data_IF_216677320641
#
_entry.id   IF_216677320641
#
_cell.length_a   1.000
_cell.length_b   1.000
_cell.length_c   1.000
_cell.angle_alpha   90.00
_cell.angle_beta   90.00
_cell.angle_gamma   90.00
#
_symmetry.space_group_name_H-M   'P 1'
#
loop_
_entity.id
_entity.type
_entity.pdbx_description
1 polymer ?
#
# COMPACT_ATOMS: atom_id res chain seq x y z
N UNK A 1 -34.20 9.56 -18.30
CA UNK A 1 -33.73 8.86 -17.26
C UNK A 1 -34.40 7.08 -17.81
N UNK A 2 -35.70 6.66 -18.65
CA UNK A 2 -36.19 5.47 -18.67
C UNK A 2 -35.61 4.20 -19.71
N UNK A 3 -34.70 5.42 -20.86
CA UNK A 3 -34.03 4.51 -21.76
C UNK A 3 -33.14 3.39 -21.02
N UNK A 4 -31.76 4.18 -20.48
CA UNK A 4 -30.97 3.59 -19.46
C UNK A 4 -31.21 2.49 -18.96
N UNK A 5 -32.52 1.76 -18.38
CA UNK A 5 -33.15 1.08 -17.57
C UNK A 5 -33.39 0.26 -18.47
N UNK A 6 -32.60 -0.32 -19.59
CA UNK A 6 -32.93 -1.36 -20.41
C UNK A 6 -31.68 -1.91 -20.59
N UNK A 7 -31.73 -3.68 -20.48
CA UNK A 7 -30.17 -4.19 -20.61
C UNK A 7 -30.09 -4.30 -21.74
N UNK A 8 -30.28 -4.21 -22.96
CA UNK A 8 -29.90 -4.24 -24.41
C UNK A 8 -28.74 -2.84 -24.35
N UNK A 9 -29.45 -2.03 -23.37
CA UNK A 9 -28.43 -0.54 -23.53
C UNK A 9 -27.43 -0.51 -22.07
N UNK A 10 -27.49 -0.73 -21.20
CA UNK A 10 -26.62 -1.08 -20.13
C UNK A 10 -25.73 -2.25 -20.20
N UNK A 11 -26.18 -2.94 -20.57
CA UNK A 11 -25.27 -4.68 -20.96
C UNK A 11 -23.74 -4.26 -21.76
N UNK A 12 -24.36 -3.82 -22.95
CA UNK A 12 -23.12 -3.17 -24.29
C UNK A 12 -22.34 -2.31 -23.29
N UNK A 13 -23.10 -1.57 -22.64
CA UNK A 13 -21.79 -0.34 -22.37
C UNK A 13 -21.33 -0.90 -21.50
N UNK A 14 -21.58 -1.27 -20.08
CA UNK A 14 -21.01 -2.50 -19.33
C UNK A 14 -19.84 -2.78 -19.97
N UNK A 15 -20.06 -4.27 -20.97
CA UNK A 15 -19.49 -4.99 -21.47
C UNK A 15 -18.32 -4.33 -22.33
N UNK A 16 -18.50 -3.05 -23.03
CA UNK A 16 -17.37 -2.49 -23.75
C UNK A 16 -16.66 -1.44 -22.86
N UNK A 17 -17.05 -0.84 -21.75
CA UNK A 17 -16.19 -0.42 -20.73
C UNK A 17 -15.17 -1.14 -20.13
N UNK A 18 -15.75 -2.77 -19.76
CA UNK A 18 -15.01 -3.70 -19.28
C UNK A 18 -14.02 -4.19 -20.06
N UNK A 19 -14.20 -4.67 -21.22
CA UNK A 19 -13.06 -5.11 -22.26
C UNK A 19 -12.65 -3.95 -22.58
N UNK A 20 -12.04 -2.57 -22.30
CA UNK A 20 -11.36 -1.32 -22.64
C UNK A 20 -10.73 -1.84 -21.04
N UNK A 21 -11.18 -1.54 -19.94
CA UNK A 21 -10.21 -2.37 -18.65
C UNK A 21 -9.51 -3.49 -18.87
N UNK A 22 -10.15 -4.18 -19.03
CA UNK A 22 -9.27 -5.79 -19.01
C UNK A 22 -8.28 -5.58 -19.98
N UNK A 23 -8.37 -5.63 -21.47
CA UNK A 23 -7.34 -5.28 -22.54
C UNK A 23 -6.56 -4.61 -22.01
N UNK A 24 -6.85 -3.18 -21.88
CA UNK A 24 -5.65 -2.30 -21.26
C UNK A 24 -4.88 -3.17 -20.04
N UNK A 25 -5.15 -3.52 -18.97
CA UNK A 25 -4.53 -4.03 -18.10
C UNK A 25 -3.90 -5.79 -18.74
N UNK A 26 -4.36 -6.24 -19.82
CA UNK A 26 -3.33 -7.74 -19.62
C UNK A 26 -2.75 -7.26 -20.52
N UNK A 27 -2.77 -6.36 -21.70
CA UNK A 27 -1.74 -5.75 -22.69
C UNK A 27 -0.56 -5.34 -21.95
N UNK A 28 -0.39 -4.20 -20.77
CA UNK A 28 0.50 -3.86 -19.68
C UNK A 28 1.20 -5.20 -19.07
N UNK A 29 -0.11 -5.90 -18.05
CA UNK A 29 0.98 -7.17 -17.77
C UNK A 29 1.72 -8.04 -18.24
N UNK A 30 1.50 -8.73 -19.60
CA UNK A 30 1.96 -9.06 -20.99
C UNK A 30 3.07 -8.15 -21.50
N UNK A 31 3.13 -6.36 -21.69
CA UNK A 31 4.04 -5.75 -22.04
C UNK A 31 5.17 -5.98 -20.83
N UNK A 32 4.89 -5.98 -19.61
CA UNK A 32 5.81 -5.76 -18.40
C UNK A 32 6.47 -7.38 -18.43
N UNK A 33 5.68 -8.60 -18.38
CA UNK A 33 6.40 -10.08 -18.22
C UNK A 33 6.91 -10.30 -19.79
N UNK A 34 6.89 -9.62 -20.92
CA UNK A 34 7.78 -10.63 -21.82
C UNK A 34 8.65 -9.80 -22.51
N UNK A 35 8.95 -8.59 -22.34
CA UNK A 35 8.92 -7.31 -23.02
C UNK A 35 8.70 -7.11 -24.29
N UNK A 36 7.78 -7.64 -24.92
CA UNK A 36 7.28 -7.66 -26.30
C UNK A 36 6.21 -6.98 -26.49
N UNK A 37 5.95 -5.60 -27.24
CA UNK A 37 4.54 -5.12 -27.30
C UNK A 37 2.97 -5.61 -27.95
N UNK A 38 2.47 -5.29 -26.60
CA UNK A 38 1.08 -5.61 -27.01
C UNK A 38 0.42 -3.96 -26.46
N UNK A 39 -0.72 -4.50 -28.01
CA UNK A 39 -1.21 -2.95 -28.08
C UNK A 39 -2.66 -3.24 -27.91
N UNK A 40 -3.21 -2.60 -26.74
CA UNK A 40 -5.19 -2.54 -26.87
C UNK A 40 -5.12 -1.51 -27.52
N UNK A 41 -5.98 -2.29 -28.11
CA UNK A 41 -6.93 -0.41 -29.82
C UNK A 41 -8.29 -0.84 -28.85
N UNK A 42 -8.07 0.84 -29.05
CA UNK A 42 -9.74 1.23 -27.82
C UNK A 42 -10.83 0.70 -28.99
N UNK A 43 -10.96 0.81 -30.31
CA UNK A 43 -11.88 0.32 -31.29
C UNK A 43 -12.52 -0.81 -30.85
N UNK A 44 -11.45 -1.80 -31.30
CA UNK A 44 -11.39 -2.92 -31.04
C UNK A 44 -12.07 -3.77 -29.56
N UNK A 45 -11.40 -3.35 -28.51
CA UNK A 45 -12.21 -3.49 -26.79
C UNK A 45 -13.60 -3.16 -27.06
N UNK A 46 -14.07 -1.56 -27.73
CA UNK A 46 -15.44 -1.75 -27.09
C UNK A 46 -16.08 -2.75 -28.25
N UNK A 47 -15.76 -2.91 -29.75
CA UNK A 47 -16.32 -3.66 -30.45
C UNK A 47 -16.75 -5.16 -29.94
N UNK A 48 -15.51 -5.84 -29.16
CA UNK A 48 -15.19 -7.28 -28.33
C UNK A 48 -16.40 -7.26 -27.21
N UNK A 49 -16.56 -5.93 -26.19
CA UNK A 49 -17.19 -5.83 -25.42
C UNK A 49 -18.73 -5.74 -25.23
N UNK A 50 -19.10 -5.24 -26.54
CA UNK A 50 -20.36 -4.77 -27.15
C UNK A 50 -20.97 -6.48 -27.80
N UNK A 51 -19.97 -6.75 -28.43
CA UNK A 51 -20.31 -8.41 -29.42
C UNK A 51 -20.74 -9.48 -28.01
N UNK A 52 -20.00 -9.45 -27.29
CA UNK A 52 -19.86 -10.39 -26.45
C UNK A 52 -20.07 -10.40 -25.13
N UNK A 53 -21.21 -9.36 -24.51
CA UNK A 53 -21.92 -9.25 -23.23
C UNK A 53 -23.02 -10.23 -23.63
N UNK A 54 -23.40 -10.71 -24.44
CA UNK A 54 -25.12 -11.26 -24.44
C UNK A 54 -24.72 -12.81 -24.32
N UNK A 55 -23.21 -13.43 -24.54
CA UNK A 55 -22.69 -14.45 -23.86
C UNK A 55 -23.13 -14.69 -22.57
N UNK A 56 -22.38 -13.53 -21.45
CA UNK A 56 -22.40 -13.22 -19.99
C UNK A 56 -23.52 -13.83 -19.95
N UNK A 57 -25.02 -13.06 -20.03
CA UNK A 57 -26.35 -13.29 -19.47
C UNK A 57 -26.03 -14.35 -18.50
N UNK A 58 -27.28 -14.37 -18.06
CA UNK A 58 -28.13 -15.66 -17.23
C UNK A 58 -28.91 -16.24 -18.27
N UNK A 59 -29.40 -15.45 -19.96
CA UNK A 59 -30.07 -16.23 -20.36
C UNK A 59 -29.05 -17.62 -21.31
N UNK A 60 -27.42 -16.76 -21.15
CA UNK A 60 -26.61 -17.79 -22.39
C UNK A 60 -26.02 -18.93 -21.43
N UNK A 61 -26.61 -19.30 -20.09
CA UNK A 61 -26.26 -20.34 -19.27
C UNK A 61 -24.55 -20.28 -19.06
N UNK A 62 -24.63 -21.41 -18.20
CA UNK A 62 -23.04 -21.33 -17.75
C UNK A 62 -21.96 -21.44 -18.57
N UNK A 63 -22.25 -22.35 -20.11
CA UNK A 63 -21.85 -22.27 -21.25
C UNK A 63 -21.14 -20.74 -21.81
N UNK A 64 -22.07 -20.16 -21.96
CA UNK A 64 -22.04 -18.51 -22.44
C UNK A 64 -20.67 -18.16 -22.06
N UNK A 65 -20.29 -17.72 -20.96
CA UNK A 65 -18.61 -17.25 -20.73
C UNK A 65 -17.63 -18.05 -21.09
N UNK A 66 -17.49 -19.34 -21.33
CA UNK A 66 -16.39 -20.30 -21.32
C UNK A 66 -16.36 -19.89 -22.74
N UNK A 67 -17.50 -19.71 -24.04
CA UNK A 67 -17.40 -19.39 -25.27
C UNK A 67 -17.09 -18.41 -25.66
N UNK A 68 -17.44 -16.86 -24.73
CA UNK A 68 -16.71 -16.09 -24.79
C UNK A 68 -15.23 -15.81 -24.26
N UNK A 69 -15.30 -16.13 -23.60
CA UNK A 69 -13.61 -16.60 -23.29
C UNK A 69 -12.57 -17.53 -24.80
N UNK A 70 -13.29 -18.34 -25.55
CA UNK A 70 -12.71 -19.14 -26.17
C UNK A 70 -12.75 -18.62 -27.76
N UNK A 71 -13.90 -17.53 -27.60
CA UNK A 71 -13.59 -16.62 -29.24
C UNK A 71 -12.47 -15.39 -28.43
N UNK A 72 -12.60 -14.67 -27.64
CA UNK A 72 -11.74 -14.45 -26.79
C UNK A 72 -9.82 -14.48 -27.74
N UNK A 73 -10.21 -16.05 -26.91
CA UNK A 73 -8.28 -16.93 -27.31
C UNK A 73 -8.11 -16.65 -28.45
N UNK A 74 -9.88 -17.24 -29.66
CA UNK A 74 -9.25 -17.71 -31.06
C UNK A 74 -8.72 -16.42 -31.60
N UNK A 75 -9.55 -14.64 -31.14
CA UNK A 75 -9.54 -13.87 -31.99
C UNK A 75 -7.99 -13.07 -31.85
N UNK A 76 -7.68 -13.09 -30.50
CA UNK A 76 -6.34 -13.09 -30.39
C UNK A 76 -4.95 -13.62 -31.35
N UNK A 77 -5.46 -15.17 -30.82
CA UNK A 77 -4.33 -15.96 -32.11
C UNK A 77 -4.25 -15.28 -33.70
N UNK A 78 -5.50 -15.45 -34.02
CA UNK A 78 -5.83 -14.81 -35.52
C UNK A 78 -5.50 -12.79 -35.28
N UNK A 79 -5.11 -12.62 -34.07
CA UNK A 79 -4.52 -11.03 -34.91
C UNK A 79 -5.87 -10.12 -34.68
N UNK A 80 -6.56 -10.28 -34.68
CA UNK A 80 -8.11 -10.03 -34.77
C UNK A 80 -8.94 -9.45 -33.14
N UNK A 81 -8.55 -9.80 -32.07
CA UNK A 81 -8.42 -9.85 -30.95
C UNK A 81 -8.81 -8.32 -30.38
N UNK A 82 -8.98 -7.84 -29.04
CA UNK A 82 -8.68 -6.52 -28.46
C UNK A 82 -7.41 -6.24 -28.01
N UNK A 83 -6.76 -7.03 -28.07
CA UNK A 83 -5.23 -6.76 -27.93
C UNK A 83 -4.18 -7.13 -29.37
N UNK A 84 -3.85 -6.27 -29.97
CA UNK A 84 -2.85 -6.49 -30.93
C UNK A 84 -1.70 -7.15 -30.54
N UNK A 85 -0.70 -7.90 -31.06
CA UNK A 85 0.09 -8.46 -30.66
C UNK A 85 1.35 -7.84 -31.55
N UNK A 86 2.70 -7.86 -31.31
CA UNK A 86 3.79 -7.49 -31.95
C UNK A 86 4.11 -8.56 -33.00
N UNK A 87 4.73 -8.16 -33.86
CA UNK A 87 5.59 -9.65 -35.07
C UNK A 87 5.84 -10.78 -34.36
N UNK A 88 7.09 -9.98 -33.17
CA UNK A 88 8.25 -11.21 -32.62
C UNK A 88 7.66 -11.76 -31.63
N UNK A 89 6.24 -11.77 -30.84
CA UNK A 89 5.34 -12.56 -30.35
C UNK A 89 5.59 -13.84 -30.12
N UNK A 90 6.20 -14.57 -29.14
CA UNK A 90 6.55 -16.06 -29.28
C UNK A 90 4.29 -16.57 -28.99
N UNK A 91 4.43 -17.86 -29.65
CA UNK A 91 3.17 -18.05 -29.64
C UNK A 91 2.55 -18.86 -28.17
N UNK A 92 3.55 -18.97 -27.54
CA UNK A 92 3.30 -19.15 -25.52
C UNK A 92 2.39 -18.08 -25.18
N UNK A 93 2.96 -16.97 -25.67
CA UNK A 93 2.39 -15.43 -24.95
C UNK A 93 1.37 -14.75 -25.38
N UNK A 94 0.79 -15.20 -26.92
CA UNK A 94 0.05 -15.09 -27.34
C UNK A 94 -1.07 -15.82 -26.76
N UNK A 95 -0.94 -17.29 -26.69
CA UNK A 95 -1.90 -18.09 -25.90
C UNK A 95 -2.26 -17.50 -24.46
N UNK A 96 -1.12 -17.16 -23.86
CA UNK A 96 -1.07 -16.75 -22.24
C UNK A 96 -2.15 -15.55 -22.83
N UNK A 97 -2.23 -14.39 -23.36
CA UNK A 97 -2.84 -13.14 -23.49
C UNK A 97 -4.25 -13.72 -23.76
N UNK A 98 -4.39 -14.24 -25.04
CA UNK A 98 -6.05 -14.57 -25.37
C UNK A 98 -6.67 -15.31 -23.72
N UNK A 99 -5.56 -16.11 -23.29
CA UNK A 99 -6.48 -16.64 -22.16
C UNK A 99 -6.51 -15.64 -20.84
N UNK A 100 -5.75 -15.08 -20.52
CA UNK A 100 -6.32 -14.16 -19.80
C UNK A 100 -6.75 -13.08 -20.03
N UNK A 101 -6.95 -12.99 -21.59
CA UNK A 101 -8.15 -11.79 -21.86
C UNK A 101 -9.97 -12.36 -21.93
N UNK A 102 -9.64 -14.04 -21.55
CA UNK A 102 -10.85 -14.73 -21.97
C UNK A 102 -11.52 -14.69 -20.57
N UNK A 103 -10.75 -15.20 -19.67
CA UNK A 103 -10.84 -15.53 -18.33
C UNK A 103 -11.36 -14.01 -17.47
N UNK A 104 -10.34 -12.84 -18.08
CA UNK A 104 -10.55 -11.36 -17.45
C UNK A 104 -11.47 -10.67 -17.58
N UNK A 105 -11.86 -10.80 -18.95
CA UNK A 105 -13.29 -10.34 -19.65
C UNK A 105 -14.70 -11.30 -18.98
N UNK A 106 -15.02 -12.70 -19.36
CA UNK A 106 -15.95 -13.06 -19.65
C UNK A 106 -16.05 -13.23 -17.76
N UNK A 107 -15.36 -13.65 -17.02
CA UNK A 107 -15.82 -14.63 -15.75
C UNK A 107 -16.35 -13.07 -14.63
N UNK A 108 -15.49 -11.47 -14.71
CA UNK A 108 -16.23 -10.46 -14.05
C UNK A 108 -17.53 -10.13 -14.89
N UNK A 109 -17.58 -9.87 -16.33
CA UNK A 109 -18.59 -9.51 -16.79
C UNK A 109 -20.28 -10.86 -16.42
N UNK A 110 -19.90 -11.65 -16.51
CA UNK A 110 -20.93 -12.60 -15.70
C UNK A 110 -21.22 -12.51 -14.63
N UNK A 111 -20.57 -11.99 -13.75
CA UNK A 111 -20.83 -11.49 -12.27
C UNK A 111 -21.42 -10.42 -12.07
N UNK A 112 -21.16 -9.10 -13.15
CA UNK A 112 -22.17 -7.41 -13.33
C UNK A 112 -23.32 -7.96 -13.76
N UNK A 113 -23.60 -9.33 -15.12
CA UNK A 113 -24.63 -8.99 -15.94
C UNK A 113 -25.60 -10.02 -14.91
N UNK A 114 -25.03 -10.61 -13.82
CA UNK A 114 -26.50 -11.36 -12.76
C UNK A 114 -27.17 -10.93 -12.36
N UNK A 115 -28.82 -11.24 -13.14
CA UNK A 115 -30.23 -10.54 -12.65
C UNK A 115 -30.14 -9.27 -13.49
N UNK A 116 -29.30 -8.94 -14.39
CA UNK A 116 -29.98 -8.01 -15.75
C UNK A 116 -30.61 -8.68 -16.86
N UNK A 117 -31.91 -8.52 -17.01
CA UNK A 117 -32.67 -8.87 -18.25
C UNK A 117 -32.20 -7.89 -19.14
N UNK A 118 -32.55 -8.47 -20.47
CA UNK A 118 -31.82 -7.81 -21.68
C UNK A 118 -32.86 -7.25 -22.09
N UNK A 119 -33.89 -7.58 -21.73
CA UNK A 119 -35.52 -6.17 -21.58
C UNK A 119 -35.30 -5.20 -21.15
N UNK A 120 -36.83 -4.88 -20.43
CA UNK A 120 -36.87 -3.63 -19.45
C UNK A 120 -36.15 -4.46 -18.15
N UNK A 121 -35.14 -3.41 -17.58
CA UNK A 121 -34.64 -3.77 -16.22
C UNK A 121 -35.85 -3.28 -15.17
N UNK A 122 -35.48 -3.10 -14.08
CA UNK A 122 -35.69 -2.93 -12.92
C UNK A 122 -34.82 -1.80 -12.30
N UNK A 123 -35.10 -1.35 -11.46
CA UNK A 123 -34.80 0.08 -11.25
C UNK A 123 -33.22 -0.69 -10.22
N UNK A 124 -33.53 -1.67 -9.62
CA UNK A 124 -32.69 -2.32 -8.66
C UNK A 124 -31.62 -3.52 -10.21
N UNK A 125 -32.10 -4.12 -10.28
CA UNK A 125 -31.36 -4.91 -11.56
C UNK A 125 -30.27 -3.70 -12.41
N UNK A 126 -30.41 -2.61 -12.20
CA UNK A 126 -30.00 -1.78 -13.23
C UNK A 126 -28.96 -1.56 -11.65
N UNK A 127 -28.97 -0.80 -11.20
CA UNK A 127 -28.15 -0.18 -9.98
C UNK A 127 -27.33 -1.06 -9.49
N UNK A 128 -27.94 -2.71 -9.38
CA UNK A 128 -26.76 -4.07 -8.77
C UNK A 128 -25.66 -4.13 -10.17
N UNK A 129 -26.28 -4.00 -11.38
CA UNK A 129 -25.20 -3.84 -12.40
C UNK A 129 -24.01 -3.17 -12.14
N UNK A 130 -24.61 -2.03 -12.23
CA UNK A 130 -23.98 -0.69 -12.08
C UNK A 130 -22.53 -0.63 -10.97
N UNK A 131 -23.26 -1.36 -9.65
CA UNK A 131 -22.40 -0.81 -8.43
C UNK A 131 -21.44 -2.06 -8.68
N UNK A 132 -21.64 -3.28 -9.21
CA UNK A 132 -20.57 -4.32 -9.26
C UNK A 132 -19.83 -3.82 -10.55
N UNK A 133 -19.56 -3.28 -11.46
CA UNK A 133 -19.34 -3.25 -12.66
C UNK A 133 -17.97 -1.99 -11.67
N UNK A 134 -18.23 -0.87 -11.11
CA UNK A 134 -18.15 -0.01 -10.08
C UNK A 134 -16.74 -0.15 -9.19
N UNK A 135 -17.26 -1.12 -8.50
CA UNK A 135 -16.58 -2.14 -7.77
C UNK A 135 -15.74 -2.67 -8.54
N UNK A 136 -15.96 -3.69 -9.53
CA UNK A 136 -15.02 -4.41 -10.22
C UNK A 136 -13.63 -3.86 -10.66
N UNK A 137 -14.12 -2.74 -11.36
CA UNK A 137 -13.24 -1.62 -12.27
C UNK A 137 -12.58 -0.71 -11.53
N UNK A 138 -12.97 -0.27 -9.92
CA UNK A 138 -12.55 0.22 -8.37
C UNK A 138 -11.17 -0.95 -8.14
N UNK A 139 -11.61 -1.84 -7.68
CA UNK A 139 -10.52 -2.88 -7.65
C UNK A 139 -9.04 -2.82 -8.63
N UNK A 140 -9.66 -3.14 -10.42
CA UNK A 140 -8.39 -2.72 -11.14
C UNK A 140 -7.63 -1.99 -11.13
N UNK A 141 -8.45 -0.88 -11.44
CA UNK A 141 -7.59 0.71 -11.22
C UNK A 141 -6.81 0.37 -9.90
N UNK A 142 -7.29 0.39 -8.66
CA UNK A 142 -7.37 0.97 -7.45
C UNK A 142 -5.66 0.05 -7.43
N UNK A 143 -5.62 -1.43 -7.94
CA UNK A 143 -4.61 -2.54 -7.48
C UNK A 143 -3.38 -2.25 -9.12
N UNK A 144 -3.88 -1.69 -10.00
CA UNK A 144 -2.78 -0.92 -11.04
C UNK A 144 -1.99 0.63 -10.77
N UNK A 145 -3.11 1.58 -10.10
CA UNK A 145 -2.59 2.01 -9.41
C UNK A 145 -1.29 2.48 -8.01
N UNK A 146 -1.35 1.38 -7.26
CA UNK A 146 -0.76 0.57 -6.84
C UNK A 146 0.45 0.18 -6.85
N UNK A 147 0.62 -1.20 -7.71
CA UNK A 147 1.25 -2.19 -8.13
C UNK A 147 2.14 -1.31 -9.09
N UNK A 148 1.71 -0.65 -10.01
CA UNK A 148 2.45 -0.34 -10.87
C UNK A 148 3.97 0.40 -10.29
N UNK A 149 3.75 1.42 -9.79
CA UNK A 149 4.92 2.19 -9.16
C UNK A 149 6.16 1.37 -8.32
N UNK A 150 5.38 0.04 -7.40
CA UNK A 150 6.02 -0.71 -7.04
C UNK A 150 7.21 -1.99 -7.95
N UNK A 151 6.17 -2.21 -8.95
CA UNK A 151 6.70 -2.80 -10.30
C UNK A 151 7.81 -2.02 -10.88
N UNK A 152 7.95 -1.03 -11.16
CA UNK A 152 8.80 -0.20 -11.58
C UNK A 152 10.09 -0.03 -10.76
N UNK A 153 9.85 0.41 -9.53
CA UNK A 153 10.73 0.57 -8.56
C UNK A 153 11.63 -0.77 -8.53
N UNK A 154 10.77 -2.05 -8.63
CA UNK A 154 11.64 -3.17 -8.26
C UNK A 154 12.65 -3.23 -9.97
N UNK A 155 11.73 -3.49 -10.54
CA UNK A 155 12.19 -3.95 -12.27
C UNK A 155 13.64 -2.64 -12.14
N UNK A 156 13.43 -1.39 -12.25
CA UNK A 156 14.60 -0.37 -12.15
C UNK A 156 15.83 -0.52 -11.49
N UNK A 157 15.57 -1.68 -10.47
CA UNK A 157 16.70 -1.45 -9.36
C UNK A 157 17.04 -3.10 -10.02
N UNK A 158 16.89 -4.31 -10.52
CA UNK A 158 17.28 -4.87 -11.66
C UNK A 158 18.26 -4.98 -12.64
N UNK A 159 17.66 -3.90 -13.27
CA UNK A 159 18.77 -3.28 -14.39
C UNK A 159 20.00 -2.70 -14.42
N UNK A 160 20.91 -2.69 -15.06
CA UNK A 160 22.25 -1.59 -15.72
C UNK A 160 21.76 -0.41 -15.68
N UNK A 161 22.46 0.24 -15.76
CA UNK A 161 22.35 2.28 -15.90
C UNK A 161 22.15 2.19 -17.52
N UNK A 162 23.21 1.72 -18.02
CA UNK A 162 23.19 1.40 -19.56
C UNK A 162 21.89 0.88 -19.90
N UNK A 163 20.76 0.09 -19.73
CA UNK A 163 19.91 -0.20 -20.29
C UNK A 163 18.83 0.83 -20.06
N UNK A 164 19.00 1.54 -18.96
CA UNK A 164 17.64 2.19 -18.41
C UNK A 164 18.13 3.56 -19.31
N UNK A 165 18.82 4.03 -19.92
CA UNK A 165 19.48 5.21 -20.57
C UNK A 165 19.24 5.09 -22.11
N UNK A 166 19.55 3.47 -22.47
CA UNK A 166 19.34 3.14 -23.87
C UNK A 166 17.53 2.90 -24.13
N UNK A 167 17.42 2.42 -23.39
CA UNK A 167 15.59 2.21 -23.44
C UNK A 167 14.92 2.80 -22.16
N UNK A 168 14.53 3.83 -21.52
CA UNK A 168 13.51 4.14 -20.56
C UNK A 168 11.94 3.67 -20.30
N UNK A 169 11.59 3.26 -21.57
CA UNK A 169 10.41 2.55 -21.27
C UNK A 169 10.44 1.01 -21.44
N UNK A 170 11.48 0.02 -21.28
CA UNK A 170 11.51 -0.94 -21.40
C UNK A 170 11.47 -1.44 -19.73
N UNK A 171 10.01 -2.13 -19.66
CA UNK A 171 9.55 -2.37 -18.12
C UNK A 171 10.11 -4.13 -18.19
N UNK A 172 10.56 -4.40 -18.96
CA UNK A 172 10.89 -6.08 -19.11
C UNK A 172 11.62 -6.48 -17.81
N UNK A 173 12.26 -7.71 -17.53
CA UNK A 173 12.69 -8.31 -16.82
C UNK A 173 13.54 -9.48 -17.19
N UNK A 174 14.59 -9.20 -17.50
CA UNK A 174 15.91 -10.14 -18.26
C UNK A 174 16.13 -11.30 -17.45
N UNK A 175 15.46 -12.28 -17.02
CA UNK A 175 15.74 -13.43 -16.25
C UNK A 175 17.04 -14.32 -16.68
N UNK A 176 17.53 -14.41 -17.80
CA UNK A 176 18.63 -15.19 -18.43
C UNK A 176 19.70 -14.44 -17.85
N UNK A 177 19.82 -13.30 -17.42
CA UNK A 177 20.73 -13.05 -16.06
C UNK A 177 21.13 -13.50 -14.81
N UNK A 178 19.88 -14.39 -14.57
CA UNK A 178 20.15 -15.32 -13.41
C UNK A 178 20.60 -14.43 -11.91
N UNK A 179 22.06 -14.66 -11.51
CA UNK A 179 22.21 -14.05 -10.09
C UNK A 179 22.57 -12.41 -10.00
N UNK A 180 23.27 -12.57 -11.46
CA UNK A 180 23.72 -10.82 -11.79
C UNK A 180 22.41 -9.58 -12.32
N UNK A 181 21.22 -10.11 -11.63
CA UNK A 181 19.92 -9.07 -11.73
C UNK A 181 20.23 -8.70 -10.43
N UNK A 182 20.56 -8.81 -9.33
CA UNK A 182 20.60 -8.67 -7.98
C UNK A 182 22.51 -7.76 -8.09
N UNK A 183 22.79 -7.87 -8.98
CA UNK A 183 24.15 -6.59 -8.76
C UNK A 183 24.39 -5.93 -8.07
N UNK A 184 23.29 -5.03 -8.05
CA UNK A 184 22.88 -3.68 -8.02
C UNK A 184 22.86 -4.13 -5.97
N UNK A 185 22.20 -4.38 -5.65
CA UNK A 185 22.02 -5.17 -4.50
C UNK A 185 23.63 -5.62 -3.29
N UNK A 186 24.29 -6.45 -3.99
CA UNK A 186 25.34 -6.95 -4.06
C UNK A 186 26.08 -5.50 -3.69
N UNK A 187 26.11 -4.79 -4.73
CA UNK A 187 27.24 -3.64 -4.59
C UNK A 187 26.74 -2.06 -3.46
N UNK A 188 25.30 -2.52 -3.30
CA UNK A 188 24.89 -1.38 -1.89
C UNK A 188 25.62 -1.91 -0.39
N UNK A 189 25.21 -3.42 -0.59
CA UNK A 189 26.01 -3.53 0.86
C UNK A 189 27.36 -3.84 0.91
N UNK A 190 28.09 -4.44 -0.04
CA UNK A 190 29.84 -4.21 -0.06
C UNK A 190 30.33 -2.73 -0.55
N UNK A 191 29.70 -2.21 -0.94
CA UNK A 191 30.18 -0.36 -1.77
C UNK A 191 30.09 0.35 -0.67
N UNK A 192 28.80 0.94 -0.36
CA UNK A 192 27.56 1.70 0.28
C UNK A 192 27.68 1.34 1.76
N UNK A 193 27.94 0.33 2.09
CA UNK A 193 27.60 -0.01 3.72
C UNK A 193 26.50 -0.15 4.06
N UNK A 194 25.12 -0.53 3.12
CA UNK A 194 23.79 0.05 3.69
C UNK A 194 23.10 -0.87 4.30
N UNK A 195 23.79 -1.64 5.05
CA UNK A 195 23.81 -2.63 6.30
C UNK A 195 24.06 -1.76 7.22
N UNK A 196 24.98 -0.87 7.83
CA UNK A 196 24.70 -0.26 8.52
C UNK A 196 23.86 1.05 8.76
N UNK A 197 23.39 1.48 8.14
CA UNK A 197 21.75 2.65 7.64
C UNK A 197 20.71 1.48 8.27
N UNK A 198 20.65 0.47 7.34
CA UNK A 198 19.51 -0.30 7.49
C UNK A 198 19.49 -0.89 8.94
N UNK A 199 20.36 -1.16 9.69
CA UNK A 199 20.50 -1.63 11.11
C UNK A 199 20.39 -0.19 12.38
N UNK A 200 21.07 0.73 11.72
CA UNK A 200 20.59 2.15 12.73
C UNK A 200 19.15 2.79 12.63
N UNK A 201 19.04 2.52 11.54
CA UNK A 201 17.03 2.92 11.37
C UNK A 201 16.50 1.64 12.26
N UNK A 202 16.39 0.64 12.08
CA UNK A 202 16.07 -0.05 12.74
C UNK A 202 15.92 0.23 14.13
N UNK A 203 17.18 -0.17 14.59
CA UNK A 203 17.43 0.33 16.16
C UNK A 203 16.91 1.65 16.41
N UNK A 204 16.83 3.08 15.92
CA UNK A 204 16.43 3.91 16.34
C UNK A 204 15.08 3.68 16.27
N UNK A 205 14.17 3.22 15.43
CA UNK A 205 13.09 3.10 15.32
C UNK A 205 12.27 2.44 16.16
N UNK A 206 12.75 1.64 16.76
CA UNK A 206 12.84 0.29 17.70
C UNK A 206 12.49 1.23 18.68
N UNK A 207 13.45 1.76 19.11
CA UNK A 207 13.93 2.86 20.47
C UNK A 207 12.71 3.75 20.48
N UNK A 208 12.71 4.40 19.58
CA UNK A 208 11.43 5.32 19.06
C UNK A 208 9.95 4.96 19.39
N UNK A 209 9.85 3.46 19.04
CA UNK A 209 8.56 3.18 19.49
C UNK A 209 8.45 2.99 21.04
N UNK A 210 9.88 2.19 21.39
CA UNK A 210 9.41 1.93 23.25
C UNK A 210 9.71 3.13 23.66
N UNK A 211 10.25 3.98 23.80
CA UNK A 211 10.16 5.62 24.21
C UNK A 211 8.70 6.24 24.15
N UNK A 212 8.40 6.50 22.73
CA UNK A 212 7.03 6.93 22.59
C UNK A 212 5.61 6.45 22.91
N UNK A 213 6.23 4.91 23.49
CA UNK A 213 5.08 4.36 23.91
C UNK A 213 5.21 4.46 25.55
N UNK A 214 6.06 4.50 26.16
CA UNK A 214 6.04 4.63 27.45
C UNK A 214 5.54 5.86 27.93
N UNK A 215 6.01 6.68 27.24
CA UNK A 215 5.22 8.56 27.58
C UNK A 215 3.50 8.26 27.09
N UNK A 216 3.45 7.59 26.29
CA UNK A 216 1.59 8.00 25.21
C UNK A 216 1.01 7.05 26.24
N UNK A 217 0.96 5.79 26.96
CA UNK A 217 0.02 4.83 27.19
C UNK A 217 -0.06 5.17 28.86
N UNK A 218 1.04 6.06 29.45
CA UNK A 218 0.06 6.96 30.67
C UNK A 218 -0.93 8.03 30.34
N UNK A 219 0.17 8.63 29.60
CA UNK A 219 -0.50 9.62 29.07
C UNK A 219 -2.26 9.66 28.69
N UNK A 220 -1.94 9.07 27.74
CA UNK A 220 -3.27 8.79 27.49
C UNK A 220 -4.27 7.78 28.30
N UNK A 221 -4.09 7.40 28.78
CA UNK A 221 -4.66 6.53 30.54
C UNK A 221 -5.46 8.27 31.26
N UNK A 222 -4.29 8.54 31.45
CA UNK A 222 -4.78 9.91 32.55
C UNK A 222 -5.71 10.48 31.50
N UNK A 223 -5.60 10.88 30.23
CA UNK A 223 -6.83 11.74 29.59
C UNK A 223 -7.83 11.07 29.30
N UNK A 224 -7.83 9.94 29.31
CA UNK A 224 -9.09 8.73 29.19
C UNK A 224 -9.67 8.49 30.11
N UNK A 225 -9.05 8.36 31.59
CA UNK A 225 -10.07 7.98 32.58
C UNK A 225 -9.73 9.29 33.98
N UNK A 226 -8.93 9.40 33.90
CA UNK A 226 -8.40 10.61 35.43
C UNK A 226 -9.27 11.83 34.70
N UNK A 227 -9.82 12.38 35.76
CA UNK A 227 -10.71 13.63 35.87
C UNK A 227 -9.09 14.31 37.02
N UNK A 228 -9.01 15.59 36.72
CA UNK A 228 -7.83 16.33 36.77
C UNK A 228 -8.60 17.76 35.78
N UNK A 229 -7.83 19.07 36.96
CA UNK A 229 -8.43 20.17 36.25
C UNK A 229 -7.31 20.25 35.03
N UNK A 230 -8.29 20.83 33.61
CA UNK A 230 -7.64 21.26 32.64
C UNK A 230 -7.12 19.95 31.72
N UNK A 231 -7.70 18.73 32.14
CA UNK A 231 -7.78 17.51 31.15
C UNK A 231 -8.25 18.06 29.68
N UNK A 232 -9.42 19.04 29.25
CA UNK A 232 -9.68 19.23 27.98
C UNK A 232 -8.89 20.01 27.11
N UNK A 233 -8.09 21.12 28.00
CA UNK A 233 -7.16 21.85 27.27
C UNK A 233 -6.19 20.74 26.83
N UNK A 234 -5.40 20.04 27.82
CA UNK A 234 -4.01 18.63 27.15
C UNK A 234 -4.24 17.85 26.58
N UNK A 235 -5.74 17.61 26.29
CA UNK A 235 -6.63 16.70 25.13
C UNK A 235 -6.51 17.46 24.29
N UNK A 236 -6.76 19.14 23.98
CA UNK A 236 -6.21 19.63 22.86
C UNK A 236 -5.17 20.20 22.26
N UNK A 237 -4.12 20.08 23.25
CA UNK A 237 -2.85 20.62 22.63
C UNK A 237 -2.06 19.52 22.21
N UNK A 238 -2.73 18.71 22.86
CA UNK A 238 -1.78 17.26 21.94
C UNK A 238 -1.86 17.54 20.48
N UNK A 239 -3.38 17.59 19.90
CA UNK A 239 -3.45 17.72 18.34
C UNK A 239 -3.15 19.11 17.82
N UNK A 240 -3.09 20.06 18.46
CA UNK A 240 -2.68 21.17 17.99
C UNK A 240 -0.86 21.60 17.80
N UNK A 241 -0.45 20.45 18.90
CA UNK A 241 1.21 20.56 18.66
C UNK A 241 1.65 19.37 17.28
N UNK A 242 0.78 18.60 17.52
CA UNK A 242 0.86 17.47 15.82
C UNK A 242 0.75 17.87 14.78
N UNK A 243 -0.20 19.43 14.83
CA UNK A 243 -0.30 19.95 13.61
C UNK A 243 0.80 21.00 13.17
N UNK A 244 1.68 21.60 14.25
CA UNK A 244 2.68 22.08 13.73
C UNK A 244 4.11 21.12 12.58
N UNK A 245 3.93 22.25 11.73
CA UNK A 245 4.93 21.23 10.66
C UNK A 245 6.28 21.45 10.94
N UNK A 246 6.91 20.32 11.36
CA UNK A 246 8.36 20.08 11.85
C UNK A 246 9.23 21.21 11.27
N UNK A 247 9.45 20.79 9.77
CA UNK A 247 10.27 22.34 9.15
C UNK A 247 10.59 23.28 9.30
N UNK A 248 9.49 24.43 10.40
CA UNK A 248 9.42 25.17 11.08
C UNK A 248 10.23 25.77 12.04
N UNK A 249 10.16 23.88 12.96
CA UNK A 249 11.11 24.12 13.98
C UNK A 249 12.26 23.65 13.64
N UNK A 250 12.67 23.19 12.41
CA UNK A 250 13.81 22.35 11.56
C UNK A 250 15.50 23.80 12.44
N UNK A 251 15.15 24.65 12.14
CA UNK A 251 16.45 25.79 12.41
C UNK A 251 16.80 25.98 13.86
N UNK A 252 15.26 26.19 14.56
CA UNK A 252 15.52 26.41 16.43
C UNK A 252 16.42 24.92 16.60
N UNK A 253 16.04 23.76 16.49
CA UNK A 253 16.39 22.28 17.08
C UNK A 253 17.70 21.91 16.36
N UNK A 254 17.95 22.06 14.73
CA UNK A 254 19.39 22.64 15.01
C UNK A 254 20.60 23.05 15.36
N UNK A 255 20.34 24.21 15.63
CA UNK A 255 20.72 25.46 16.61
C UNK A 255 21.31 24.87 18.04
N UNK A 256 20.00 24.76 18.76
CA UNK A 256 19.65 23.26 19.86
C UNK A 256 20.56 22.74 20.25
N UNK A 257 20.48 22.05 19.10
CA UNK A 257 21.38 20.25 19.24
C UNK A 257 22.86 20.74 18.88
N UNK A 258 23.31 21.62 18.09
CA UNK A 258 25.13 22.72 17.61
C UNK A 258 25.28 22.85 19.10
N UNK A 259 24.69 23.32 19.82
CA UNK A 259 24.84 23.84 21.01
C UNK A 259 24.99 23.33 22.48
N UNK A 260 24.55 21.94 21.65
CA UNK A 260 24.44 20.64 23.49
C UNK A 260 25.61 19.75 23.10
N UNK A 261 26.12 19.79 21.56
CA UNK A 261 26.60 18.81 21.08
C UNK A 261 26.19 17.29 21.01
N UNK A 262 24.29 16.99 20.41
CA UNK A 262 23.77 15.97 20.43
C UNK A 262 23.98 15.96 18.83
N UNK A 263 23.84 17.18 18.06
CA UNK A 263 24.27 16.89 16.71
C UNK A 263 25.75 15.84 15.98
N UNK A 264 25.01 15.31 14.92
CA UNK A 264 26.03 13.87 14.55
C UNK A 264 26.11 12.79 15.59
N UNK A 265 25.21 12.67 16.51
CA UNK A 265 25.32 12.06 17.34
C UNK A 265 23.65 10.78 16.85
N UNK A 266 23.80 9.38 17.10
CA UNK A 266 22.77 8.67 17.44
C UNK A 266 21.61 9.02 18.60
N UNK A 267 22.34 9.08 19.72
CA UNK A 267 21.74 9.50 20.41
C UNK A 267 20.27 10.80 20.81
N UNK A 268 21.21 11.65 19.93
CA UNK A 268 20.19 12.91 19.69
C UNK A 268 18.92 12.98 19.07
N UNK A 269 18.89 11.99 17.84
CA UNK A 269 18.12 11.18 17.03
C UNK A 269 17.09 10.36 17.59
N UNK A 270 17.57 9.65 18.57
CA UNK A 270 16.61 8.49 19.54
C UNK A 270 16.08 9.59 20.66
N UNK A 271 16.09 10.74 20.96
CA UNK A 271 16.09 11.65 21.53
C UNK A 271 14.68 12.32 21.06
N UNK A 272 15.02 12.52 19.42
CA UNK A 272 14.04 14.20 19.21
C UNK A 272 12.79 13.56 18.04
N UNK A 273 13.19 11.95 18.29
CA UNK A 273 11.90 11.62 17.14
C UNK A 273 11.11 11.10 18.03
N UNK A 274 11.07 10.62 19.35
CA UNK A 274 9.85 10.77 20.21
C UNK A 274 9.34 11.69 20.39
N UNK A 275 9.53 12.91 20.72
CA UNK A 275 9.24 14.27 20.38
C UNK A 275 8.06 14.40 19.23
N UNK A 276 8.34 14.27 18.19
CA UNK A 276 7.38 13.70 17.02
C UNK A 276 6.49 13.02 16.92
N UNK A 277 6.58 11.75 17.48
CA UNK A 277 5.91 10.64 17.53
C UNK A 277 4.92 10.55 18.54
N UNK A 278 5.23 11.29 20.15
CA UNK A 278 4.50 11.30 21.47
C UNK A 278 2.81 11.79 21.10
N UNK A 279 2.72 13.14 20.28
CA UNK A 279 1.27 13.31 20.31
C UNK A 279 0.44 12.36 19.34
N UNK A 280 1.06 12.02 18.49
CA UNK A 280 -0.21 10.95 17.53
C UNK A 280 -0.22 10.06 18.21
N UNK A 281 1.14 9.53 18.92
CA UNK A 281 0.64 8.21 19.98
C UNK A 281 -0.50 8.62 20.44
N UNK A 282 -0.24 9.48 21.49
CA UNK A 282 -1.32 9.86 22.39
C UNK A 282 -2.69 10.21 22.15
N UNK A 283 -2.72 10.46 20.78
CA UNK A 283 -4.15 10.90 20.38
C UNK A 283 -4.70 10.00 20.09
N UNK A 284 -3.82 8.72 19.58
CA UNK A 284 -4.81 7.15 18.62
C UNK A 284 -4.99 6.21 19.70
N UNK A 285 -3.97 6.38 21.12
CA UNK A 285 -4.49 5.87 21.77
C UNK A 285 -5.64 6.16 22.74
N UNK A 286 -5.52 7.61 23.13
CA UNK A 286 -6.53 8.64 24.27
C UNK A 286 -8.13 7.78 23.43
N UNK A 287 -7.89 7.99 22.38
CA UNK A 287 -9.59 7.44 21.20
C UNK A 287 -9.76 6.23 21.54
N UNK A 288 -8.64 5.07 21.53
CA UNK A 288 -8.79 3.99 22.23
C UNK A 288 -9.56 3.36 23.46
N UNK A 289 -8.90 4.35 24.05
CA UNK A 289 -8.66 4.19 25.73
C UNK A 289 -10.53 4.31 26.23
N UNK A 290 -10.84 5.67 26.02
CA UNK A 290 -11.79 5.75 25.92
C UNK A 290 -13.17 5.14 25.42
N UNK A 291 -12.82 4.25 24.45
CA UNK A 291 -13.89 2.98 23.83
C UNK A 291 -14.10 1.71 24.95
N UNK A 292 -13.00 1.12 25.63
CA UNK A 292 -13.01 0.16 26.65
C UNK A 292 -14.05 0.49 27.80
N UNK A 293 -14.64 -0.02 28.21
CA UNK A 293 -15.70 -0.43 29.25
C UNK A 293 -14.88 -0.43 30.31
N UNK A 294 -15.31 0.90 31.21
CA UNK A 294 -14.60 1.29 32.45
C UNK A 294 -14.93 0.31 33.53
N UNK A 295 -15.89 -0.02 33.43
CA UNK A 295 -15.92 -1.21 34.67
C UNK A 295 -15.41 -2.82 35.33
N UNK A 296 -14.58 -2.89 34.10
CA UNK A 296 -13.47 -3.92 33.66
C UNK A 296 -12.35 -3.17 34.53
N UNK A 297 -11.99 -1.91 34.55
CA UNK A 297 -10.95 -1.83 35.13
C UNK A 297 -11.39 -1.20 36.43
N UNK A 298 -12.50 -0.52 36.82
CA UNK A 298 -13.08 -0.49 38.33
C UNK A 298 -13.44 -1.95 38.74
N UNK A 299 -13.22 -3.14 38.38
CA UNK A 299 -13.27 -4.16 39.03
C UNK A 299 -11.65 -4.64 39.84
N UNK A 300 -10.77 -4.40 38.63
CA UNK A 300 -9.80 -4.56 38.83
C UNK A 300 -9.10 -3.67 40.24
N UNK A 301 -9.88 -2.30 40.29
CA UNK A 301 -9.33 -1.41 41.22
C UNK A 301 -9.91 -2.05 42.64
N UNK A 302 -11.21 -2.58 43.10
CA UNK A 302 -11.89 -3.47 44.06
C UNK A 302 -11.14 -4.22 44.33
N UNK A 303 -10.74 -5.47 43.46
CA UNK A 303 -9.33 -6.44 43.58
C UNK A 303 -8.52 -6.27 44.28
N UNK A 304 -8.12 -4.49 44.50
CA UNK A 304 -7.19 -4.08 45.03
C UNK A 304 -6.00 -3.85 44.09
N UNK A 305 -5.93 -4.06 42.87
CA UNK A 305 -4.54 -3.38 41.94
C UNK A 305 -4.51 -1.70 42.14
N UNK A 306 -3.34 -1.66 41.87
CA UNK A 306 -3.65 -0.36 41.75
C UNK A 306 -3.61 0.30 40.61
N UNK A 307 -3.45 1.78 40.01
CA UNK A 307 -3.92 2.11 39.02
C UNK A 307 -2.91 1.49 38.09
N UNK A 308 -1.77 1.94 38.50
CA UNK A 308 -0.32 1.05 37.67
C UNK A 308 -0.60 -0.38 37.06
N UNK A 309 -0.90 -1.33 37.74
CA UNK A 309 -1.59 -2.23 37.48
C UNK A 309 -2.63 -2.74 36.65
N UNK A 310 -3.53 -1.70 36.81
CA UNK A 310 -4.99 -1.69 36.58
C UNK A 310 -4.31 -2.05 35.05
N UNK A 311 -3.00 -0.66 34.51
CA UNK A 311 -3.20 -0.41 32.94
C UNK A 311 -2.07 -1.72 32.28
N UNK A 312 -1.42 -1.96 33.47
CA UNK A 312 -0.68 -3.39 32.86
C UNK A 312 -1.25 -4.46 32.71
N UNK A 313 -2.04 -5.20 33.64
CA UNK A 313 -2.68 -6.25 33.78
C UNK A 313 -4.36 -6.23 33.15
N UNK A 314 -4.70 -4.86 32.63
CA UNK A 314 -6.12 -5.18 31.83
C UNK A 314 -5.79 -4.10 30.87
N UNK A 315 -5.59 -3.01 31.09
CA UNK A 315 -5.51 -2.25 29.92
C UNK A 315 -4.87 -2.24 28.76
N UNK A 316 -3.66 -2.63 29.22
CA UNK A 316 -3.03 -3.12 27.85
C UNK A 316 -3.03 -4.12 27.17
N UNK A 317 -3.08 -5.72 27.78
CA UNK A 317 -3.91 -6.65 26.86
C UNK A 317 -5.04 -6.72 26.11
N UNK A 318 -5.75 -5.48 26.81
CA UNK A 318 -7.41 -5.31 26.18
C UNK A 318 -7.11 -4.39 24.82
N UNK A 319 -5.75 -3.57 25.13
CA UNK A 319 -5.49 -2.34 24.07
C UNK A 319 -4.71 -3.15 22.93
N UNK A 320 -4.34 -4.18 22.76
CA UNK A 320 -2.92 -4.79 22.26
C UNK A 320 -3.52 -4.90 20.41
N UNK A 321 -4.81 -4.58 20.42
CA UNK A 321 -4.47 -4.02 18.50
C UNK A 321 -4.48 -2.40 18.48
N UNK A 322 -4.75 -1.82 19.14
CA UNK A 322 -4.26 -0.22 19.49
C UNK A 322 -2.78 -0.34 19.33
N UNK A 323 -2.12 -1.04 20.44
CA UNK A 323 -0.69 -0.90 21.05
C UNK A 323 0.05 -1.25 19.17
N UNK A 324 -0.31 -2.60 18.80
CA UNK A 324 -0.35 -2.83 17.47
C UNK A 324 0.04 -1.83 16.03
N UNK A 325 -1.29 -1.35 16.04
CA UNK A 325 -1.56 -0.34 15.38
C UNK A 325 -0.84 1.13 15.37
N UNK A 326 -0.83 1.68 16.49
CA UNK A 326 0.44 2.77 17.20
C UNK A 326 1.81 2.36 16.77
N UNK A 327 2.38 1.31 17.61
CA UNK A 327 3.33 0.85 17.41
C UNK A 327 3.91 0.92 16.29
N UNK A 328 3.34 0.08 15.03
CA UNK A 328 3.61 -0.14 13.10
C UNK A 328 3.71 1.58 12.69
N UNK A 329 2.93 2.53 13.53
CA UNK A 329 2.31 3.89 12.70
C UNK A 329 3.66 4.56 13.23
N UNK A 330 3.71 4.54 14.44
CA UNK A 330 5.27 5.48 15.03
C UNK A 330 6.62 5.16 14.01
N UNK A 331 6.35 3.24 14.04
CA UNK A 331 7.72 2.89 13.48
C UNK A 331 7.81 3.76 12.11
N UNK A 332 6.63 3.38 11.43
CA UNK A 332 6.70 4.32 10.23
C UNK A 332 7.16 5.52 9.75
N UNK A 333 6.63 6.44 11.11
CA UNK A 333 7.27 7.71 11.25
C UNK A 333 8.81 7.54 11.08
N UNK A 334 9.31 7.05 12.06
CA UNK A 334 10.85 7.02 12.83
C UNK A 334 11.56 6.73 11.63
N UNK A 335 11.11 5.77 10.99
CA UNK A 335 11.84 4.25 9.57
C UNK A 335 11.89 5.89 8.48
N UNK A 336 10.84 6.53 7.97
CA UNK A 336 10.47 7.43 7.03
C UNK A 336 11.50 8.80 7.41
N UNK A 337 11.93 8.84 8.76
CA UNK A 337 11.96 10.40 9.40
C UNK A 337 13.47 10.76 8.11
N UNK A 338 13.67 11.99 7.72
CA UNK A 338 14.36 12.42 6.61
C UNK A 338 14.87 13.44 7.16
N UNK A 339 14.10 14.47 7.34
CA UNK A 339 14.54 15.78 7.41
C UNK A 339 15.13 16.42 9.05
N UNK A 340 14.89 15.56 9.86
CA UNK A 340 15.77 16.09 10.93
C UNK A 340 16.90 14.95 11.19
N UNK A 341 16.87 13.52 10.38
CA UNK A 341 18.31 12.82 9.81
C UNK A 341 19.06 14.07 9.21
N UNK A 342 18.83 14.14 7.76
CA UNK A 342 19.28 14.81 6.62
C UNK A 342 20.04 16.42 7.74
N UNK A 343 19.47 16.95 8.71
CA UNK A 343 20.12 18.16 9.10
C UNK A 343 21.01 17.82 10.51
N UNK A 344 20.69 16.65 11.36
CA UNK A 344 21.29 16.56 12.11
C UNK A 344 22.65 15.13 12.32
N UNK A 345 22.87 14.52 11.06
CA UNK A 345 23.60 14.05 11.15
C UNK A 345 24.75 14.31 9.56
N UNK A 346 25.85 14.44 9.88
CA UNK A 346 27.02 14.29 8.76
C UNK A 346 27.96 13.44 8.59
N UNK A 347 28.27 12.53 9.57
CA UNK A 347 29.00 10.72 9.10
C UNK A 347 28.16 10.64 9.18
N UNK A 348 28.45 9.57 7.48
CA UNK A 348 28.08 8.57 6.93
C UNK A 348 28.06 7.37 7.46
N UNK A 349 28.76 7.07 8.94
CA UNK A 349 28.63 5.87 9.77
C UNK A 349 27.65 6.25 10.74
N UNK A 350 26.92 7.05 10.74
CA UNK A 350 25.74 7.34 11.56
C UNK A 350 24.11 7.21 11.04
N UNK A 351 24.57 7.04 9.43
CA UNK A 351 22.93 7.68 8.68
C UNK A 351 21.99 6.86 8.86
N UNK A 352 21.10 6.90 9.01
CA UNK A 352 19.63 6.49 9.05
C UNK A 352 19.31 5.69 7.43
N UNK A 353 18.50 5.10 7.58
CA UNK A 353 18.07 4.63 5.87
C UNK A 353 17.84 5.75 4.95
N UNK A 354 16.74 6.28 5.48
CA UNK A 354 16.65 7.65 4.66
C UNK A 354 17.81 8.62 3.98
N UNK A 355 18.36 8.90 4.99
CA UNK A 355 19.60 9.44 4.76
C UNK A 355 20.61 9.03 3.69
N UNK A 356 21.11 7.60 4.01
CA UNK A 356 21.21 7.02 2.95
C UNK A 356 21.38 6.97 2.02
N UNK A 357 20.12 6.22 1.71
CA UNK A 357 18.86 6.41 0.51
C UNK A 357 19.28 7.85 -0.49
N UNK A 358 18.91 8.79 0.28
CA UNK A 358 19.18 10.57 -0.33
C UNK A 358 20.77 10.52 -0.82
N UNK A 359 21.69 10.16 -0.21
CA UNK A 359 22.99 9.91 -0.98
C UNK A 359 23.04 9.56 -2.39
N UNK A 360 22.62 8.48 -2.62
CA UNK A 360 22.31 7.78 -3.97
C UNK A 360 21.73 8.40 -4.96
N UNK A 361 21.08 9.57 -4.51
CA UNK A 361 20.38 10.24 -5.80
C UNK A 361 21.44 11.82 -6.03
N UNK A 362 22.58 10.91 -6.50
CA UNK A 362 23.92 11.88 -6.94
C UNK A 362 23.89 11.57 -8.84
N UNK A 363 24.30 12.46 -9.09
CA UNK A 363 24.29 12.47 -10.91
C UNK A 363 25.55 11.53 -11.43
N UNK A 364 26.59 11.17 -9.68
CA UNK A 364 27.54 10.22 -10.42
C UNK A 364 26.80 8.44 -10.03
N UNK A 365 25.69 8.48 -9.24
CA UNK A 365 25.60 7.13 -8.63
C UNK A 365 24.52 6.77 -9.59
N UNK A 366 24.79 5.50 -10.81
CA UNK A 366 23.64 4.79 -11.48
C UNK A 366 22.09 4.93 -10.32
N UNK A 367 21.32 4.87 -11.29
CA UNK A 367 19.79 4.86 -10.87
C UNK A 367 19.29 3.70 -9.83
N UNK A 368 19.98 2.92 -10.50
CA UNK A 368 19.69 0.98 -10.14
C UNK A 368 19.73 1.19 -8.91
N UNK A 369 21.10 1.61 -8.30
CA UNK A 369 21.21 1.77 -7.12
C UNK A 369 20.00 2.27 -5.86
N UNK A 370 20.10 3.78 -6.12
CA UNK A 370 18.58 4.39 -5.45
C UNK A 370 17.26 3.62 -5.83
N UNK A 371 17.24 2.62 -6.77
CA UNK A 371 15.81 2.11 -6.78
C UNK A 371 15.99 0.77 -5.75
N UNK A 372 17.11 -0.20 -5.63
CA UNK A 372 17.18 -1.02 -5.23
C UNK A 372 17.77 -0.94 -3.39
N UNK A 373 17.96 0.42 -3.10
CA UNK A 373 17.91 1.14 -1.70
C UNK A 373 16.60 1.32 -1.50
N UNK A 374 15.77 1.84 -2.12
CA UNK A 374 14.37 2.14 -1.98
C UNK A 374 13.44 0.43 -1.79
N UNK A 375 13.98 -0.69 -2.83
CA UNK A 375 13.32 -1.52 -2.52
C UNK A 375 13.62 -2.15 -0.94
N UNK A 376 14.66 -2.32 -0.58
CA UNK A 376 15.43 -2.67 0.46
C UNK A 376 14.37 -1.98 1.81
N UNK A 377 14.57 -0.66 1.76
CA UNK A 377 14.15 0.10 2.36
C UNK A 377 12.36 0.01 2.80
N UNK A 378 11.68 -0.51 1.54
CA UNK A 378 10.16 -0.88 1.63
C UNK A 378 10.02 -2.55 2.55
N UNK A 379 10.75 -3.59 2.37
CA UNK A 379 10.56 -4.63 2.69
C UNK A 379 10.87 -4.49 4.48
N UNK A 380 11.43 -4.41 5.58
CA UNK A 380 11.41 -4.06 6.66
C UNK A 380 9.63 -3.75 7.07
N UNK A 381 8.70 -2.33 6.80
CA UNK A 381 7.77 -2.38 6.75
C UNK A 381 6.79 -3.00 6.47
N UNK A 382 6.90 -3.75 5.05
CA UNK A 382 6.06 -4.88 5.16
C UNK A 382 6.04 -5.90 5.88
N UNK A 383 7.38 -6.70 6.47
CA UNK A 383 7.58 -7.48 7.20
C UNK A 383 6.91 -7.44 8.81
N UNK A 384 6.98 -6.14 8.71
CA UNK A 384 6.50 -5.54 10.63
C UNK A 384 5.05 -5.15 10.12
N UNK A 385 4.22 -4.87 9.18
CA UNK A 385 2.99 -5.03 9.08
C UNK A 385 2.48 -6.53 8.97
N UNK A 386 2.99 -7.00 8.03
CA UNK A 386 2.23 -9.02 7.90
C UNK A 386 2.35 -9.43 8.89
N UNK A 387 3.46 -9.28 10.12
CA UNK A 387 3.53 -9.45 11.38
C UNK A 387 2.42 -9.27 12.53
N UNK A 388 2.69 -7.86 12.40
CA UNK A 388 1.04 -7.38 12.67
C UNK A 388 -0.34 -7.32 12.71
N UNK A 389 -0.74 -7.84 11.10
CA UNK A 389 -2.01 -7.61 10.89
C UNK A 389 -2.85 -8.41 12.00
N UNK A 390 -2.29 -9.78 12.18
CA UNK A 390 -2.98 -10.66 13.36
C UNK A 390 -3.27 -10.15 14.54
N UNK A 391 -2.42 -8.88 15.10
CA UNK A 391 -3.39 -8.16 15.98
C UNK A 391 -4.21 -7.07 16.00
N UNK A 392 -4.02 -6.74 14.59
CA UNK A 392 -5.08 -5.44 14.18
C UNK A 392 -6.32 -6.11 14.06
N UNK A 393 -6.31 -7.09 13.47
CA UNK A 393 -7.66 -8.05 12.89
C UNK A 393 -8.50 -8.54 13.92
N UNK A 394 -7.97 -9.25 15.13
CA UNK A 394 -8.63 -9.69 16.44
C UNK A 394 -9.23 -8.70 17.05
N UNK A 395 -8.90 -7.44 16.84
CA UNK A 395 -9.84 -6.17 17.85
C UNK A 395 -11.19 -5.99 17.25
N UNK A 396 -11.21 -6.10 15.84
CA UNK A 396 -12.66 -5.51 15.00
C UNK A 396 -13.64 -6.68 15.55
N UNK A 397 -13.07 -8.11 16.16
CA UNK A 397 -14.69 -8.94 16.17
C UNK A 397 -14.51 -9.22 17.87
N UNK A 398 -13.87 -8.31 18.52
CA UNK A 398 -14.12 -8.52 19.80
C UNK A 398 -15.42 -7.63 20.25
N UNK A 399 -16.03 -6.79 19.24
CA UNK A 399 -16.25 -5.33 19.31
C UNK A 399 -18.15 -5.37 19.46
N UNK A 400 -18.32 -6.81 18.73
CA UNK A 400 -19.28 -7.21 18.13
C UNK A 400 -20.16 -8.06 18.86
N UNK A 401 -19.51 -7.66 20.03
CA UNK A 401 -21.12 -8.60 21.15
C UNK A 401 -21.79 -7.83 21.50
N UNK A 402 -23.26 -8.47 20.80
CA UNK A 402 -24.28 -7.37 21.61
C UNK A 402 -24.55 -6.33 22.64
N UNK A 403 -25.21 -5.74 21.76
CA UNK A 403 -25.94 -4.77 22.66
C UNK A 403 -27.34 -4.90 22.02
#
# INVERSE_FOLDING_TARGET
MTVIRRGYVTGPVIGALWMLIAGFTIAVIMSFSTGEPFRPVLLSCLLWGILLWPATTDRAGQAGPALAGILLLAATLLGVGPVLRGINVGTIAALITGLALGVGYAWPMRYMMTGLPIGAATRHAFEHAVIRFLTSAGYVIFTALVAIPFYVMVMTSLKNQQQLVQNPLDFSIDLSKGWDLFSSYVELFSQFHFGSYLWTSFYVSVLTVLITLAFSVPGAYAVARLRFTGRTLFSRSILLIYMVPMIVLALPIYIAFSMTGLRNTIFGIIIIYPVTTIPVALYMLQGYFRGLPAEVEEAGLMDGLTRLRVIWKITLPLSLPALASVSLYVFMIAWNEFLLAFMLLDDPSKFTLTRGVAMLNSSEIPRQHLMAGAVIATVPIMALFLGLEKFMTKGLTAGAVKG
#
